data_IF_541329380392
#
_entry.id   IF_541329380392
#
_cell.length_a   1.000
_cell.length_b   1.000
_cell.length_c   1.000
_cell.angle_alpha   90.00
_cell.angle_beta   90.00
_cell.angle_gamma   90.00
#
_symmetry.space_group_name_H-M   'P 1'
#
loop_
_entity.id
_entity.type
_entity.pdbx_description
1 polymer ?
#
# COMPACT_ATOMS: atom_id res chain seq x y z
N UNK A 1 -12.29 -4.54 -30.67
CA UNK A 1 -12.55 -5.34 -29.78
C UNK A 1 -13.04 -4.81 -28.52
N UNK A 2 -12.61 -4.36 -27.46
CA UNK A 2 -13.22 -3.32 -26.32
C UNK A 2 -15.19 -3.35 -26.16
N UNK A 3 -14.94 -2.14 -27.18
CA UNK A 3 -16.19 -1.86 -27.81
C UNK A 3 -17.25 -2.92 -28.08
N UNK A 4 -16.58 -4.15 -29.00
CA UNK A 4 -17.06 -5.02 -29.93
C UNK A 4 -17.72 -6.15 -29.14
N UNK A 5 -16.73 -6.45 -27.94
CA UNK A 5 -16.95 -7.52 -27.17
C UNK A 5 -18.28 -7.00 -25.85
N UNK A 6 -17.80 -5.91 -25.74
CA UNK A 6 -18.85 -5.61 -24.47
C UNK A 6 -18.03 -5.47 -23.73
N UNK A 7 -16.79 -5.25 -23.38
CA UNK A 7 -15.60 -5.24 -22.18
C UNK A 7 -15.89 -4.11 -21.73
N UNK A 8 -16.01 -4.46 -19.81
CA UNK A 8 -16.31 -4.06 -19.00
C UNK A 8 -14.79 -3.79 -18.30
N UNK A 9 -14.37 -4.72 -18.03
CA UNK A 9 -12.73 -4.53 -17.24
C UNK A 9 -11.74 -5.06 -18.30
N UNK A 10 -11.01 -3.91 -18.08
CA UNK A 10 -9.33 -4.86 -18.75
C UNK A 10 -8.44 -4.70 -17.49
N UNK A 11 -7.80 -5.79 -17.72
CA UNK A 11 -6.63 -6.33 -16.85
C UNK A 11 -5.39 -6.09 -17.98
N UNK A 12 -4.42 -4.96 -17.26
CA UNK A 12 -3.19 -5.04 -18.14
C UNK A 12 -2.25 -5.06 -17.41
N UNK A 13 -1.00 -6.26 -17.45
CA UNK A 13 -0.52 -6.26 -16.70
C UNK A 13 1.28 -5.92 -17.53
N UNK A 14 1.64 -5.18 -16.40
CA UNK A 14 2.41 -4.28 -16.93
C UNK A 14 4.37 -4.50 -16.46
N UNK A 15 5.01 -4.85 -17.23
CA UNK A 15 6.44 -5.09 -17.32
C UNK A 15 6.72 -3.39 -16.77
N UNK A 16 7.42 -3.36 -15.34
CA UNK A 16 8.05 -2.34 -14.85
C UNK A 16 9.47 -3.02 -14.11
N UNK A 17 10.69 -2.59 -14.85
CA UNK A 17 11.96 -2.80 -13.97
C UNK A 17 12.52 -2.02 -12.80
N UNK A 18 11.52 -1.67 -12.30
CA UNK A 18 11.89 -0.81 -10.91
C UNK A 18 12.15 0.86 -11.23
N UNK A 19 12.53 0.91 -12.60
CA UNK A 19 13.26 2.70 -12.83
C UNK A 19 11.82 2.77 -13.67
N UNK A 20 11.68 4.18 -13.76
CA UNK A 20 10.20 5.13 -14.00
C UNK A 20 10.46 4.95 -15.55
N UNK A 21 10.93 3.70 -16.31
CA UNK A 21 11.11 3.61 -17.54
C UNK A 21 9.71 3.11 -17.95
N UNK A 22 8.68 4.22 -19.17
CA UNK A 22 7.96 3.66 -19.82
C UNK A 22 7.77 2.86 -20.20
N UNK A 23 6.89 1.76 -20.11
CA UNK A 23 6.24 0.48 -20.71
C UNK A 23 6.40 0.56 -22.46
N UNK A 24 7.40 -0.26 -22.92
CA UNK A 24 7.48 -0.83 -24.56
C UNK A 24 6.12 -0.69 -25.43
N UNK A 25 5.21 -1.47 -24.44
CA UNK A 25 3.44 -0.79 -24.86
C UNK A 25 2.89 0.39 -25.52
N UNK A 26 2.23 0.33 -26.21
CA UNK A 26 1.92 1.68 -26.70
C UNK A 26 0.83 1.99 -25.88
N UNK A 27 0.63 3.17 -25.04
CA UNK A 27 -0.32 3.34 -24.27
C UNK A 27 -1.74 3.79 -25.48
N UNK A 28 -2.89 3.30 -24.65
CA UNK A 28 -3.90 3.22 -25.73
C UNK A 28 -5.45 4.11 -24.92
N UNK A 29 -4.98 4.77 -24.09
CA UNK A 29 -5.34 5.63 -23.04
C UNK A 29 -5.33 6.87 -22.98
N UNK A 30 -6.49 8.29 -22.23
CA UNK A 30 -5.97 9.11 -22.64
C UNK A 30 -4.86 9.75 -21.40
N UNK A 31 -3.86 10.43 -21.45
CA UNK A 31 -3.02 11.03 -20.63
C UNK A 31 -3.43 11.62 -19.04
N UNK A 32 -4.34 12.88 -19.07
CA UNK A 32 -5.14 13.43 -18.21
C UNK A 32 -6.70 13.07 -17.78
N UNK A 33 -7.33 13.13 -16.65
CA UNK A 33 -8.37 13.19 -16.54
C UNK A 33 -9.28 14.10 -16.86
N UNK A 34 -10.36 13.85 -17.67
CA UNK A 34 -11.29 14.70 -18.10
C UNK A 34 -10.59 14.80 -19.59
N UNK A 35 -10.02 14.22 -20.52
CA UNK A 35 -9.69 14.63 -21.76
C UNK A 35 -9.78 13.33 -22.24
N UNK A 36 -10.35 13.25 -23.66
CA UNK A 36 -10.31 12.44 -24.87
C UNK A 36 -9.88 12.12 -25.45
N UNK A 37 -9.80 11.17 -26.54
CA UNK A 37 -8.43 10.61 -27.44
C UNK A 37 -9.05 9.40 -28.30
N UNK A 38 -9.22 9.67 -29.50
CA UNK A 38 -9.95 9.35 -30.67
C UNK A 38 -9.01 8.34 -30.94
N UNK A 39 -9.63 6.94 -31.19
CA UNK A 39 -8.94 5.99 -31.89
C UNK A 39 -9.84 5.04 -33.50
N UNK A 40 -9.45 5.88 -34.36
CA UNK A 40 -10.08 5.65 -35.54
C UNK A 40 -11.45 6.00 -35.19
N UNK A 41 -13.01 5.44 -35.32
CA UNK A 41 -14.21 5.23 -34.56
C UNK A 41 -14.37 5.40 -33.48
N UNK A 42 -13.52 5.23 -32.59
CA UNK A 42 -13.54 5.17 -31.09
C UNK A 42 -13.36 6.49 -30.31
N UNK A 43 -13.75 6.98 -29.43
CA UNK A 43 -13.00 7.71 -28.53
C UNK A 43 -13.38 7.59 -26.87
N UNK A 44 -12.14 7.60 -26.43
CA UNK A 44 -11.92 7.07 -25.19
C UNK A 44 -11.77 8.21 -24.25
N UNK A 45 -12.39 8.46 -23.33
CA UNK A 45 -12.26 9.72 -22.35
C UNK A 45 -11.73 8.68 -20.71
N UNK A 46 -11.01 9.90 -20.32
CA UNK A 46 -10.55 9.14 -19.10
C UNK A 46 -11.49 9.66 -18.06
N UNK A 47 -12.25 9.54 -16.97
CA UNK A 47 -12.97 9.40 -16.25
C UNK A 47 -12.57 9.73 -15.12
N UNK A 48 -11.41 8.79 -14.04
CA UNK A 48 -10.93 8.76 -13.40
C UNK A 48 -9.73 8.07 -13.38
N UNK A 49 -8.88 8.21 -12.37
CA UNK A 49 -7.13 7.46 -12.28
C UNK A 49 -7.03 8.09 -10.82
N UNK A 50 -7.06 6.21 -10.19
CA UNK A 50 -6.80 5.96 -8.60
C UNK A 50 -5.89 5.17 -8.41
N UNK A 51 -4.72 5.84 -8.12
CA UNK A 51 -3.28 5.08 -7.54
C UNK A 51 -3.86 3.98 -6.31
N UNK A 52 -3.25 2.40 -6.21
CA UNK A 52 -3.23 1.26 -5.05
C UNK A 52 -1.72 0.99 -4.96
N UNK A 53 -1.75 0.62 -3.94
CA UNK A 53 0.00 -0.18 -3.78
C UNK A 53 0.22 -1.22 -4.70
N UNK A 54 -0.97 -2.19 -4.95
CA UNK A 54 -0.57 -3.40 -5.85
C UNK A 54 -0.99 -3.05 -7.03
N UNK A 55 -1.98 -1.93 -7.83
CA UNK A 55 -2.41 -1.71 -9.10
C UNK A 55 -3.40 0.18 -9.14
N UNK A 56 -3.22 -0.07 -10.42
CA UNK A 56 -3.71 1.71 -10.63
C UNK A 56 -5.11 1.16 -11.59
N UNK A 57 -6.28 2.13 -11.04
CA UNK A 57 -7.65 1.58 -11.34
C UNK A 57 -7.53 3.36 -12.32
N UNK A 58 -8.00 2.95 -13.37
CA UNK A 58 -9.22 3.69 -14.38
C UNK A 58 -10.29 3.45 -14.71
N UNK A 59 -10.84 4.53 -14.91
CA UNK A 59 -12.48 5.00 -15.34
C UNK A 59 -12.23 4.89 -16.19
N UNK A 60 -12.67 4.99 -17.68
CA UNK A 60 -13.18 5.42 -19.42
C UNK A 60 -14.14 4.99 -19.84
N UNK A 61 -14.61 6.30 -19.97
CA UNK A 61 -15.62 6.27 -21.29
C UNK A 61 -15.58 5.91 -22.41
N UNK A 62 -15.79 4.56 -23.13
CA UNK A 62 -15.52 4.56 -24.76
C UNK A 62 -17.04 4.76 -25.50
N UNK A 63 -16.15 5.58 -26.31
CA UNK A 63 -17.52 6.25 -27.45
C UNK A 63 -17.39 5.46 -28.78
N UNK A 64 -18.47 5.32 -29.50
CA UNK A 64 -18.41 5.13 -31.07
C UNK A 64 -19.48 5.99 -31.46
N UNK A 65 -19.44 7.01 -32.23
CA UNK A 65 -20.08 7.77 -32.82
C UNK A 65 -21.06 8.54 -32.00
N UNK A 66 -21.93 8.63 -32.51
CA UNK A 66 -23.40 8.97 -31.50
C UNK A 66 -24.22 7.99 -30.87
N UNK A 67 -23.75 6.80 -30.57
CA UNK A 67 -23.84 5.46 -29.85
C UNK A 67 -23.81 5.85 -28.58
N UNK A 68 -24.13 4.65 -27.32
CA UNK A 68 -24.17 4.45 -26.04
C UNK A 68 -22.81 5.17 -25.50
N UNK A 69 -22.77 5.03 -24.20
CA UNK A 69 -21.38 5.49 -23.60
C UNK A 69 -21.45 3.75 -22.93
N UNK A 70 -20.13 3.42 -23.30
CA UNK A 70 -19.53 1.74 -23.11
C UNK A 70 -18.67 2.17 -21.36
N UNK A 71 -19.19 2.03 -20.32
CA UNK A 71 -17.82 2.58 -19.31
C UNK A 71 -17.03 1.20 -19.03
N UNK A 72 -15.44 1.39 -19.00
CA UNK A 72 -14.68 0.44 -18.61
C UNK A 72 -13.56 0.66 -17.79
N UNK A 73 -13.38 0.09 -16.84
CA UNK A 73 -12.24 0.10 -15.73
C UNK A 73 -11.54 -0.92 -16.19
N UNK A 74 -10.27 -0.17 -16.14
CA UNK A 74 -8.87 -1.01 -16.49
C UNK A 74 -7.95 -0.97 -15.16
N UNK A 75 -7.42 -2.36 -14.67
CA UNK A 75 -6.69 -2.22 -13.70
C UNK A 75 -5.25 -2.34 -14.33
N UNK A 76 -4.19 -1.65 -13.80
CA UNK A 76 -3.01 -1.75 -14.28
C UNK A 76 -2.38 -2.30 -13.24
N UNK A 77 -1.72 -3.63 -13.47
CA UNK A 77 -1.21 -4.35 -12.40
C UNK A 77 0.30 -4.26 -12.89
N UNK A 78 1.25 -3.35 -12.17
CA UNK A 78 2.86 -3.92 -11.97
C UNK A 78 3.07 -4.43 -11.59
N UNK A 79 4.28 -5.70 -11.84
CA UNK A 79 4.91 -6.28 -11.30
C UNK A 79 4.91 -7.47 -12.40
N UNK A 80 6.06 -7.97 -13.19
CA UNK A 80 6.20 -8.96 -14.18
C UNK A 80 7.23 -8.32 -14.80
N UNK A 81 8.60 -8.53 -14.29
CA UNK A 81 10.03 -8.12 -14.82
C UNK A 81 9.90 -9.03 -15.93
N UNK A 82 10.21 -8.77 -17.40
CA UNK A 82 10.36 -9.69 -18.42
C UNK A 82 10.64 -11.16 -18.14
N UNK A 83 9.10 -11.77 -17.97
CA UNK A 83 9.63 -13.43 -17.75
C UNK A 83 9.48 -13.87 -16.44
N UNK A 84 9.87 -13.04 -15.00
CA UNK A 84 9.53 -12.94 -13.77
C UNK A 84 7.81 -13.44 -13.34
N UNK A 85 7.70 -13.00 -11.90
CA UNK A 85 6.83 -13.11 -11.35
C UNK A 85 5.84 -11.77 -10.26
N UNK A 86 5.12 -11.37 -10.06
CA UNK A 86 5.22 -10.46 -8.84
C UNK A 86 6.09 -11.37 -7.58
N UNK A 87 6.78 -10.24 -7.01
CA UNK A 87 7.14 -10.43 -5.57
C UNK A 87 6.41 -11.30 -4.45
N UNK A 88 5.11 -10.75 -4.33
CA UNK A 88 4.22 -11.15 -3.62
C UNK A 88 3.11 -11.83 -3.80
N UNK A 89 2.89 -12.89 -3.91
CA UNK A 89 1.92 -13.56 -4.35
C UNK A 89 -0.01 -13.05 -3.91
N UNK A 90 0.08 -12.52 -2.55
CA UNK A 90 -1.17 -11.72 -1.85
C UNK A 90 -0.97 -10.84 -2.40
N UNK A 91 -0.49 -9.75 -3.23
CA UNK A 91 -0.61 -8.67 -4.35
C UNK A 91 -1.69 -9.00 -5.32
N UNK A 92 -1.08 -9.62 -6.04
CA UNK A 92 -2.16 -10.58 -7.06
C UNK A 92 -3.51 -11.14 -7.11
N UNK A 93 -3.44 -11.68 -5.67
CA UNK A 93 -4.58 -12.40 -5.47
C UNK A 93 -5.39 -11.38 -4.64
N UNK A 94 -4.95 -10.49 -4.19
CA UNK A 94 -5.98 -9.16 -3.89
C UNK A 94 -6.44 -8.69 -4.46
N UNK A 95 -5.92 -8.23 -6.01
CA UNK A 95 -6.40 -8.18 -7.29
C UNK A 95 -7.62 -8.62 -8.05
N UNK A 96 -7.31 -9.98 -8.10
CA UNK A 96 -8.35 -11.06 -8.43
C UNK A 96 -9.34 -10.97 -7.50
N UNK A 97 -9.25 -10.98 -6.71
CA UNK A 97 -10.40 -11.04 -5.53
C UNK A 97 -11.30 -9.57 -5.63
N UNK A 98 -10.60 -8.90 -6.08
CA UNK A 98 -11.11 -7.01 -6.02
C UNK A 98 -12.14 -7.31 -7.58
N UNK A 99 -11.73 -7.44 -8.61
CA UNK A 99 -12.19 -7.64 -9.85
C UNK A 99 -13.00 -8.69 -9.75
N UNK A 100 -12.96 -9.76 -8.77
CA UNK A 100 -14.48 -10.77 -9.20
C UNK A 100 -15.45 -10.17 -8.62
N UNK A 101 -15.53 -9.29 -7.53
CA UNK A 101 -16.49 -8.74 -6.24
C UNK A 101 -16.89 -7.44 -7.26
N UNK A 102 -16.32 -6.72 -8.49
CA UNK A 102 -16.51 -5.68 -8.52
C UNK A 102 -17.05 -6.06 -10.15
N UNK A 103 -16.85 -7.80 -10.92
CA UNK A 103 -17.97 -7.88 -12.07
C UNK A 103 -19.44 -8.62 -11.37
N UNK A 104 -19.95 -7.21 -11.62
CA UNK A 104 -21.41 -8.01 -11.98
C UNK A 104 -22.14 -8.73 -13.56
N UNK A 105 -22.04 -9.83 -13.49
CA UNK A 105 -23.40 -10.30 -14.28
C UNK A 105 -22.41 -10.62 -15.64
N UNK A 106 -21.22 -11.29 -15.41
CA UNK A 106 -20.59 -12.70 -16.40
C UNK A 106 -19.87 -11.86 -17.54
N UNK A 107 -19.81 -10.35 -17.77
CA UNK A 107 -19.31 -10.00 -18.68
C UNK A 107 -17.83 -9.95 -18.64
N UNK A 108 -17.40 -9.97 -20.15
CA UNK A 108 -16.07 -9.85 -20.97
C UNK A 108 -14.84 -9.58 -20.38
N UNK A 109 -14.27 -10.39 -19.98
CA UNK A 109 -12.60 -9.45 -19.20
C UNK A 109 -11.45 -9.58 -20.15
N UNK A 110 -11.35 -8.22 -20.71
CA UNK A 110 -10.25 -8.67 -21.60
C UNK A 110 -8.61 -8.73 -20.71
N UNK A 111 -7.80 -9.31 -20.66
CA UNK A 111 -6.44 -9.83 -19.98
C UNK A 111 -5.76 -9.85 -21.26
N UNK A 112 -4.69 -8.84 -20.50
CA UNK A 112 -3.36 -8.56 -21.34
C UNK A 112 -1.97 -8.10 -21.00
N UNK A 113 -0.77 -8.66 -21.13
CA UNK A 113 0.67 -8.01 -21.05
C UNK A 113 1.46 -7.37 -22.37
N UNK A 114 2.21 -7.61 -21.98
CA UNK A 114 3.42 -7.19 -24.01
C UNK A 114 3.13 -7.97 -24.36
N UNK A 115 3.28 -9.77 -24.49
CA UNK A 115 2.91 -10.66 -25.47
C UNK A 115 1.78 -11.60 -25.59
N UNK A 116 0.88 -11.21 -23.96
CA UNK A 116 -0.18 -11.78 -24.15
C UNK A 116 -0.16 -13.07 -23.74
N UNK A 117 1.07 -13.55 -23.17
CA UNK A 117 0.95 -15.28 -23.02
C UNK A 117 1.44 -15.43 -21.61
N UNK A 118 2.48 -14.65 -21.29
CA UNK A 118 3.52 -15.06 -20.01
C UNK A 118 2.77 -14.76 -18.75
N UNK A 119 2.38 -13.43 -18.19
CA UNK A 119 1.85 -12.60 -16.96
C UNK A 119 0.31 -13.33 -17.51
N UNK A 120 -0.41 -12.72 -18.71
CA UNK A 120 -1.69 -13.64 -19.34
C UNK A 120 -2.14 -14.44 -18.68
N UNK A 121 -1.47 -15.48 -19.09
CA UNK A 121 -1.68 -17.14 -18.26
C UNK A 121 -1.65 -16.97 -17.41
N UNK A 122 -0.57 -16.59 -16.42
CA UNK A 122 -0.62 -16.63 -15.07
C UNK A 122 -1.92 -16.10 -13.83
N UNK A 123 -2.43 -14.83 -14.73
CA UNK A 123 -3.97 -14.07 -13.97
C UNK A 123 -4.63 -14.66 -14.48
N UNK A 124 -4.25 -15.27 -16.00
CA UNK A 124 -6.10 -16.10 -16.34
C UNK A 124 -6.07 -17.58 -15.34
N UNK A 125 -5.25 -18.17 -15.28
CA UNK A 125 -4.88 -19.22 -14.73
C UNK A 125 -5.07 -19.25 -13.14
N UNK A 126 -4.89 -18.17 -12.27
CA UNK A 126 -5.19 -18.09 -11.17
C UNK A 126 -6.89 -17.56 -11.03
N UNK A 127 -6.96 -16.61 -11.81
CA UNK A 127 -8.84 -15.97 -12.14
C UNK A 127 -9.28 -17.65 -12.08
N UNK A 128 -9.40 -18.43 -12.81
CA UNK A 128 -10.15 -19.56 -12.94
C UNK A 128 -10.05 -20.12 -11.88
N UNK A 129 -8.77 -20.57 -11.36
CA UNK A 129 -8.38 -21.89 -10.18
C UNK A 129 -8.82 -20.71 -8.72
N UNK A 130 -8.92 -20.05 -8.34
CA UNK A 130 -8.82 -19.24 -7.10
C UNK A 130 -10.67 -19.69 -7.01
N UNK A 131 -11.49 -19.57 -8.16
CA UNK A 131 -13.08 -20.60 -7.35
C UNK A 131 -12.83 -21.54 -7.32
N UNK A 132 -12.37 -22.31 -8.27
CA UNK A 132 -12.13 -23.75 -7.88
C UNK A 132 -11.68 -24.00 -6.63
N UNK A 133 -10.70 -23.67 -6.48
CA UNK A 133 -10.04 -23.98 -4.80
C UNK A 133 -10.74 -24.11 -3.88
N UNK A 134 -11.99 -22.71 -3.65
CA UNK A 134 -12.80 -22.46 -2.67
C UNK A 134 -13.92 -23.80 -3.05
N UNK A 135 -14.38 -24.13 -3.77
CA UNK A 135 -15.37 -25.13 -3.97
C UNK A 135 -15.08 -26.60 -4.57
N UNK A 136 -14.08 -26.77 -5.03
CA UNK A 136 -13.49 -28.38 -5.09
C UNK A 136 -12.02 -28.54 -4.88
N UNK A 137 -12.06 -29.63 -3.81
CA UNK A 137 -10.49 -29.91 -2.74
C UNK A 137 -9.64 -30.45 -3.90
N UNK A 138 -9.44 -29.93 -4.89
CA UNK A 138 -9.03 -30.72 -6.31
C UNK A 138 -8.76 -29.44 -7.14
N UNK A 139 -7.44 -29.04 -7.62
CA UNK A 139 -7.25 -27.59 -8.10
C UNK A 139 -5.99 -29.01 -9.52
N UNK A 140 -6.17 -28.54 -10.44
CA UNK A 140 -5.08 -29.42 -11.38
C UNK A 140 -4.76 -28.40 -12.35
N UNK A 141 -3.48 -27.65 -12.02
CA UNK A 141 -2.69 -26.38 -12.76
C UNK A 141 -2.13 -26.64 -14.34
N UNK A 142 -1.51 -27.92 -14.23
CA UNK A 142 -1.51 -28.68 -15.65
C UNK A 142 -2.68 -28.33 -16.29
N UNK A 143 -3.60 -29.34 -15.89
CA UNK A 143 -4.72 -29.56 -17.16
C UNK A 143 -5.27 -27.84 -17.65
N UNK A 144 -5.40 -26.74 -16.91
CA UNK A 144 -6.06 -25.62 -16.87
C UNK A 144 -5.25 -24.88 -18.07
N UNK A 145 -3.67 -25.29 -17.58
CA UNK A 145 -2.64 -24.77 -18.78
C UNK A 145 -2.95 -25.57 -19.92
N UNK A 146 -3.07 -26.55 -20.11
CA UNK A 146 -3.02 -27.68 -20.56
C UNK A 146 -3.83 -26.80 -22.48
N UNK A 147 -5.18 -27.23 -21.46
CA UNK A 147 -6.48 -26.16 -21.77
C UNK A 147 -6.41 -25.03 -22.50
N UNK A 148 -5.82 -23.47 -22.11
CA UNK A 148 -5.34 -22.37 -22.94
C UNK A 148 -4.28 -22.29 -23.49
N UNK A 149 -3.06 -23.71 -23.37
CA UNK A 149 -2.56 -23.49 -24.57
C UNK A 149 -3.11 -24.04 -26.43
N UNK A 150 -4.35 -24.64 -26.02
CA UNK A 150 -4.99 -25.37 -27.54
C UNK A 150 -5.40 -24.39 -27.75
N UNK A 151 -5.98 -23.38 -26.69
CA UNK A 151 -6.72 -21.93 -27.33
C UNK A 151 -5.46 -20.82 -27.90
N UNK A 152 -4.47 -20.47 -27.07
CA UNK A 152 -3.52 -19.88 -27.56
C UNK A 152 -1.89 -20.41 -27.38
N UNK A 153 -1.25 -20.38 -27.96
CA UNK A 153 0.35 -21.01 -28.03
C UNK A 153 0.86 -20.11 -26.80
N UNK A 154 1.43 -21.20 -26.14
CA UNK A 154 2.54 -20.78 -25.01
C UNK A 154 2.07 -19.78 -24.43
N UNK A 155 1.21 -20.39 -23.88
CA UNK A 155 0.50 -19.28 -22.23
C UNK A 155 0.95 -19.95 -21.13
N UNK A 156 1.54 -18.94 -20.05
CA UNK A 156 2.04 -19.39 -19.34
C UNK A 156 3.93 -19.36 -19.52
N UNK A 157 4.97 -18.67 -19.84
CA UNK A 157 5.61 -18.81 -20.72
C UNK A 157 7.03 -19.30 -20.08
N UNK A 158 7.35 -19.12 -19.02
CA UNK A 158 8.24 -19.88 -18.10
C UNK A 158 7.94 -20.68 -16.74
N UNK A 159 9.03 -22.03 -16.32
CA UNK A 159 8.94 -22.21 -15.00
C UNK A 159 8.83 -21.84 -13.66
N UNK A 160 9.41 -20.49 -13.67
CA UNK A 160 9.30 -19.78 -12.17
C UNK A 160 7.61 -19.25 -12.58
N UNK A 161 6.94 -18.96 -13.67
CA UNK A 161 5.81 -18.39 -13.75
C UNK A 161 5.10 -19.28 -13.56
N UNK A 162 4.90 -21.13 -13.91
CA UNK A 162 3.90 -22.11 -13.78
C UNK A 162 4.52 -22.13 -12.01
N UNK A 163 5.50 -22.20 -11.64
CA UNK A 163 5.88 -22.42 -10.50
C UNK A 163 4.99 -21.39 -9.19
N UNK A 164 4.85 -19.91 -9.29
CA UNK A 164 4.09 -19.14 -8.79
C UNK A 164 2.60 -19.33 -8.62
N UNK A 165 2.11 -20.17 -10.14
CA UNK A 165 1.01 -20.42 -9.70
C UNK A 165 0.15 -20.98 -8.53
N UNK A 166 1.21 -21.87 -8.22
CA UNK A 166 1.35 -23.18 -6.90
C UNK A 166 0.97 -22.27 -5.70
N UNK A 167 2.66 -21.28 -5.66
CA UNK A 167 2.57 -20.24 -4.54
C UNK A 167 1.28 -19.11 -4.32
N UNK A 168 0.71 -18.92 -5.36
CA UNK A 168 -0.50 -17.95 -5.15
C UNK A 168 -1.62 -18.73 -4.55
N UNK A 169 -1.63 -20.18 -5.11
CA UNK A 169 -2.99 -20.85 -4.90
C UNK A 169 -2.89 -21.36 -3.15
N UNK A 170 -1.19 -21.66 -3.14
CA UNK A 170 -1.49 -21.97 -1.50
C UNK A 170 -1.86 -20.90 -0.88
N UNK A 171 -0.88 -19.95 -0.93
CA UNK A 171 -1.27 -18.89 -0.27
C UNK A 171 -2.90 -18.11 -0.14
N UNK A 172 -3.39 -18.68 -1.64
CA UNK A 172 -4.90 -18.51 -1.48
C UNK A 172 -5.38 -19.45 -0.33
N UNK A 173 -5.44 -20.46 -0.29
CA UNK A 173 -6.07 -21.53 0.32
C UNK A 173 -5.34 -21.45 2.11
N UNK A 174 -4.11 -20.87 2.57
CA UNK A 174 -3.91 -20.80 4.09
C UNK A 174 -4.71 -19.19 4.47
N UNK A 175 -4.77 -18.47 3.06
CA UNK A 175 -5.07 -16.95 4.02
C UNK A 175 -6.70 -17.03 4.01
N UNK A 176 -7.17 -16.78 5.15
CA UNK A 176 -8.52 -16.47 5.41
C UNK A 176 -9.58 -15.45 4.11
N UNK A 177 -10.73 -15.85 4.33
CA UNK A 177 -11.22 -14.88 3.55
C UNK A 177 -11.77 -13.47 4.38
N UNK A 178 -11.03 -12.91 4.61
CA UNK A 178 -11.63 -11.88 5.72
C UNK A 178 -11.92 -10.50 5.32
N UNK A 179 -12.14 -10.20 4.05
CA UNK A 179 -12.98 -9.09 3.67
C UNK A 179 -13.94 -9.00 3.94
N UNK A 180 -14.05 -7.49 4.11
CA UNK A 180 -15.94 -6.94 4.95
C UNK A 180 -16.10 -5.74 4.39
N UNK A 181 -17.48 -5.73 4.02
CA UNK A 181 -17.79 -4.42 3.70
C UNK A 181 -17.98 -3.55 4.52
N UNK A 182 -18.05 -2.23 4.49
CA UNK A 182 -18.35 -1.10 5.43
C UNK A 182 -20.11 -1.24 6.04
N UNK A 183 -21.21 -2.01 5.52
CA UNK A 183 -22.27 -2.10 6.34
C UNK A 183 -22.08 -3.56 7.36
N UNK A 184 -21.09 -4.31 6.80
CA UNK A 184 -20.79 -5.32 7.74
C UNK A 184 -20.23 -5.22 9.10
N UNK A 185 -19.15 -4.29 8.75
CA UNK A 185 -18.35 -3.27 9.83
C UNK A 185 -18.96 -2.72 10.35
N UNK A 186 -20.15 -1.79 10.20
CA UNK A 186 -21.19 -1.07 11.15
C UNK A 186 -21.86 -1.93 12.09
N UNK A 187 -22.67 -3.26 10.99
CA UNK A 187 -23.04 -4.12 12.18
C UNK A 187 -22.47 -5.61 12.91
N UNK A 188 -21.02 -4.67 13.28
CA UNK A 188 -20.24 -6.00 13.86
C UNK A 188 -20.57 -6.45 15.03
N UNK A 189 -20.17 -7.36 15.73
CA UNK A 189 -20.29 -8.11 16.64
C UNK A 189 -19.39 -8.07 17.28
N UNK A 190 -18.77 -7.94 18.31
CA UNK A 190 -17.71 -7.52 18.81
C UNK A 190 -16.96 -8.66 19.60
N UNK A 191 -18.02 -9.99 19.91
CA UNK A 191 -17.85 -11.02 20.60
C UNK A 191 -17.83 -12.23 19.76
N UNK A 192 -18.23 -12.28 18.47
CA UNK A 192 -18.20 -13.25 17.68
C UNK A 192 -16.62 -12.70 17.02
N UNK A 193 -16.38 -11.33 16.99
CA UNK A 193 -14.89 -11.39 16.07
C UNK A 193 -14.03 -11.65 16.69
N UNK A 194 -14.13 -11.48 18.46
CA UNK A 194 -12.92 -11.98 19.34
C UNK A 194 -12.72 -13.55 19.00
N UNK A 195 -13.10 -14.54 18.59
CA UNK A 195 -12.86 -15.85 18.37
C UNK A 195 -12.25 -15.77 16.74
N UNK A 196 -13.15 -15.23 16.10
CA UNK A 196 -12.40 -14.99 14.65
C UNK A 196 -11.37 -14.45 14.59
N UNK A 197 -10.76 -13.24 15.22
CA UNK A 197 -9.65 -12.59 15.49
C UNK A 197 -8.67 -13.36 15.67
N UNK A 198 -8.92 -14.45 17.18
CA UNK A 198 -7.60 -15.46 17.64
C UNK A 198 -7.40 -16.67 16.68
N UNK A 199 -8.26 -16.70 15.75
CA UNK A 199 -7.88 -17.80 14.49
C UNK A 199 -7.18 -17.49 13.65
N UNK A 200 -7.28 -15.79 13.21
CA UNK A 200 -7.02 -15.31 11.70
C UNK A 200 -5.58 -15.64 12.60
N UNK A 201 -5.06 -14.70 13.79
CA UNK A 201 -4.00 -13.86 14.48
C UNK A 201 -3.03 -15.13 14.29
N UNK A 202 -3.54 -16.72 14.84
CA UNK A 202 -2.44 -18.08 14.62
C UNK A 202 -2.20 -18.37 13.15
N UNK A 203 -3.24 -17.89 12.13
CA UNK A 203 -2.83 -18.29 11.09
C UNK A 203 -1.82 -17.17 10.67
N UNK A 204 -1.55 -15.95 10.72
CA UNK A 204 -0.50 -15.03 10.68
C UNK A 204 0.62 -15.54 11.15
N UNK A 205 0.71 -16.19 12.50
CA UNK A 205 1.68 -16.75 13.05
C UNK A 205 2.57 -17.96 12.50
N UNK A 206 1.79 -18.91 11.55
CA UNK A 206 2.38 -19.76 11.57
C UNK A 206 2.56 -19.11 9.92
N UNK A 207 2.04 -18.68 8.90
CA UNK A 207 2.30 -18.23 7.62
C UNK A 207 3.88 -17.51 7.59
N UNK A 208 3.69 -16.67 8.46
CA UNK A 208 4.93 -16.14 8.86
C UNK A 208 6.44 -16.79 8.59
N UNK A 209 6.38 -18.30 9.21
CA UNK A 209 7.50 -18.71 9.65
C UNK A 209 7.63 -19.58 8.29
N UNK A 210 7.01 -19.45 6.73
CA UNK A 210 7.26 -20.03 5.61
C UNK A 210 7.96 -19.15 4.99
N UNK A 211 7.99 -17.94 4.90
CA UNK A 211 8.58 -16.67 4.38
C UNK A 211 10.31 -16.57 4.75
N UNK A 212 11.24 -17.31 3.79
CA UNK A 212 12.62 -16.69 3.90
C UNK A 212 12.57 -15.15 4.45
N UNK A 213 12.98 -14.79 5.49
CA UNK A 213 12.99 -13.26 6.17
C UNK A 213 14.73 -13.60 6.60
N UNK A 214 15.66 -13.03 5.89
CA UNK A 214 16.66 -12.42 5.83
C UNK A 214 16.69 -11.17 6.60
N UNK A 215 17.67 -11.65 7.79
CA UNK A 215 17.63 -10.82 8.69
C UNK A 215 19.09 -10.76 9.34
N UNK A 216 20.52 -10.71 8.56
CA UNK A 216 21.51 -10.69 8.73
C UNK A 216 22.31 -9.62 9.08
N UNK A 217 21.64 -8.27 8.60
CA UNK A 217 21.84 -7.43 9.21
C UNK A 217 21.92 -6.89 10.67
N UNK A 218 20.46 -6.88 11.12
CA UNK A 218 20.19 -7.03 12.33
C UNK A 218 20.75 -8.19 13.07
N UNK A 219 21.62 -9.30 12.76
CA UNK A 219 21.77 -10.21 13.59
C UNK A 219 23.24 -10.75 13.73
N UNK A 220 23.99 -9.54 12.98
CA UNK A 220 25.45 -8.64 12.92
C UNK A 220 26.10 -8.79 14.54
N UNK A 221 27.46 -8.87 14.40
CA UNK A 221 27.88 -8.53 16.03
C UNK A 221 27.77 -7.46 15.98
N UNK A 222 28.34 -6.52 15.54
CA UNK A 222 28.98 -5.11 14.95
C UNK A 222 27.00 -4.32 15.24
N UNK A 223 26.06 -4.64 15.10
CA UNK A 223 24.80 -4.47 14.92
C UNK A 223 23.90 -4.82 16.44
N UNK A 224 24.22 -5.56 17.36
CA UNK A 224 23.35 -6.04 18.17
C UNK A 224 22.82 -5.60 19.21
N UNK A 225 23.77 -4.51 19.45
CA UNK A 225 23.93 -3.80 20.33
C UNK A 225 23.10 -1.94 19.77
N UNK A 226 22.46 -2.30 18.91
CA UNK A 226 22.18 -1.19 17.85
C UNK A 226 20.34 -1.72 18.20
N UNK A 227 20.21 -3.27 18.38
CA UNK A 227 19.06 -3.54 18.63
C UNK A 227 18.30 -3.32 20.14
N UNK A 228 17.12 -3.32 20.34
CA UNK A 228 16.53 -2.68 21.59
C UNK A 228 15.75 -4.88 22.08
N UNK A 229 15.31 -4.84 21.19
CA UNK A 229 15.18 -6.65 21.36
C UNK A 229 15.43 -7.63 20.39
N UNK A 230 16.33 -8.64 20.40
CA UNK A 230 17.07 -9.27 19.79
C UNK A 230 16.38 -10.25 18.71
N UNK A 231 15.14 -10.22 19.42
CA UNK A 231 14.01 -10.87 18.31
C UNK A 231 13.26 -10.71 17.35
N UNK A 232 13.22 -8.87 17.37
CA UNK A 232 12.51 -8.21 16.47
C UNK A 232 13.48 -7.48 15.55
N UNK A 233 14.03 -7.90 14.56
CA UNK A 233 14.86 -7.40 13.54
C UNK A 233 14.28 -7.09 12.39
N UNK A 234 14.53 -5.86 11.89
CA UNK A 234 14.30 -5.51 10.65
C UNK A 234 14.57 -6.89 9.19
N UNK A 235 13.87 -7.13 8.44
CA UNK A 235 14.29 -7.81 7.43
C UNK A 235 15.27 -6.74 6.36
N UNK A 236 16.50 -7.80 5.84
CA UNK A 236 17.27 -6.49 5.01
C UNK A 236 16.51 -6.52 3.81
N UNK A 237 16.04 -7.06 2.96
CA UNK A 237 15.25 -6.36 2.10
C UNK A 237 14.55 -4.74 2.08
N UNK A 238 14.10 -4.65 3.68
CA UNK A 238 12.85 -3.71 3.69
C UNK A 238 13.55 -2.69 4.87
N UNK A 239 14.81 -2.88 4.85
CA UNK A 239 15.57 -1.85 6.13
C UNK A 239 15.99 -0.15 5.49
N UNK A 240 16.10 0.75 5.96
CA UNK A 240 16.70 2.02 5.24
C UNK A 240 18.15 1.70 6.04
N UNK A 241 18.65 2.18 4.47
CA UNK A 241 20.31 2.47 4.77
C UNK A 241 20.83 3.79 5.08
N UNK A 242 21.34 4.18 6.12
CA UNK A 242 22.02 5.23 6.62
C UNK A 242 22.89 5.84 5.61
N UNK A 243 22.83 6.79 4.60
CA UNK A 243 23.89 7.61 3.67
C UNK A 243 24.88 8.29 4.67
N UNK A 244 24.00 9.58 5.16
CA UNK A 244 24.80 10.43 5.97
C UNK A 244 25.73 10.08 6.68
N UNK A 245 27.23 10.85 6.28
CA UNK A 245 28.46 10.24 7.80
C UNK A 245 27.78 10.50 9.00
N UNK A 246 28.28 9.39 10.22
CA UNK A 246 28.17 9.33 10.93
C UNK A 246 30.07 10.26 11.85
N UNK A 247 29.50 11.14 13.08
CA UNK A 247 31.03 11.49 13.69
C UNK A 247 31.64 10.16 14.81
N UNK A 248 30.98 8.92 14.30
CA UNK A 248 31.68 7.76 15.54
C UNK A 248 32.69 6.70 14.33
N UNK A 249 33.43 6.70 14.87
CA UNK A 249 34.77 5.51 14.15
C UNK A 249 33.53 4.18 14.50
N UNK A 250 33.84 3.48 13.20
CA UNK A 250 33.29 2.43 13.07
C UNK A 250 31.40 2.30 12.83
N UNK A 251 30.79 3.26 13.20
CA UNK A 251 29.35 3.62 12.84
C UNK A 251 29.41 2.79 11.03
N UNK A 252 28.03 2.31 10.83
CA UNK A 252 27.69 1.77 9.77
C UNK A 252 26.87 2.48 9.48
N UNK A 253 26.04 1.47 8.10
CA UNK A 253 24.97 2.19 7.61
C UNK A 253 23.51 1.10 8.38
N UNK A 254 23.76 0.96 9.24
CA UNK A 254 22.69 0.14 9.97
C UNK A 254 21.77 0.79 11.13
N UNK A 255 20.46 0.41 10.92
CA UNK A 255 19.46 1.04 11.79
C UNK A 255 18.34 -0.16 12.10
N UNK A 256 17.54 0.02 13.47
CA UNK A 256 16.16 -1.12 13.44
C UNK A 256 15.65 -0.41 13.27
N UNK A 257 15.20 -0.55 11.66
CA UNK A 257 13.91 0.11 10.92
C UNK A 257 13.55 -0.41 9.64
N UNK A 258 12.28 -0.11 9.68
CA UNK A 258 11.89 -1.27 7.98
C UNK A 258 10.56 -0.30 7.50
N UNK A 259 10.76 -0.33 6.11
CA UNK A 259 10.22 0.55 5.43
C UNK A 259 8.68 -0.15 5.05
N UNK A 260 7.73 0.20 6.01
CA UNK A 260 5.85 0.08 6.00
C UNK A 260 5.77 0.46 4.67
N UNK A 261 5.31 -0.16 4.02
CA UNK A 261 4.63 0.12 2.15
C UNK A 261 3.04 -0.16 2.33
N UNK A 262 2.56 1.20 2.63
CA UNK A 262 1.13 1.64 2.93
C UNK A 262 0.78 1.48 1.29
N UNK A 263 -0.77 1.27 1.82
CA UNK A 263 -1.50 0.95 0.29
C UNK A 263 -1.68 2.00 -0.86
N UNK A 264 -1.08 3.61 -0.61
CA UNK A 264 -0.91 5.09 -0.95
C UNK A 264 0.31 5.31 -1.30
N UNK A 265 0.84 4.95 -1.41
CA UNK A 265 2.88 4.99 -1.63
C UNK A 265 3.26 6.38 -0.46
N UNK A 266 2.46 6.64 0.75
CA UNK A 266 2.77 7.87 1.40
C UNK A 266 4.00 7.81 1.80
N UNK A 267 4.39 6.59 2.18
CA UNK A 267 5.42 5.72 3.02
C UNK A 267 6.10 6.04 4.29
N UNK A 268 6.11 5.14 5.21
CA UNK A 268 6.13 4.83 6.43
C UNK A 268 7.50 4.18 6.17
N UNK A 269 8.37 4.66 8.24
CA UNK A 269 9.25 4.06 8.33
C UNK A 269 8.93 3.76 9.54
N UNK A 270 8.93 2.43 9.97
CA UNK A 270 8.69 2.23 11.08
C UNK A 270 9.90 1.50 12.14
N UNK A 271 10.25 1.83 13.19
CA UNK A 271 11.55 1.86 13.71
C UNK A 271 11.23 1.87 15.49
N UNK A 272 12.28 1.18 16.40
CA UNK A 272 12.10 0.90 17.91
C UNK A 272 12.43 2.97 18.53
N UNK A 273 11.91 3.10 19.48
CA UNK A 273 12.18 3.88 20.54
C UNK A 273 13.90 4.09 20.51
N UNK A 274 14.50 5.18 19.94
CA UNK A 274 16.06 5.27 20.39
C UNK A 274 16.63 4.88 21.44
N UNK A 275 17.49 3.62 21.51
CA UNK A 275 18.76 3.52 22.08
C UNK A 275 19.76 4.86 22.64
N UNK A 276 20.39 5.18 23.51
CA UNK A 276 21.28 6.38 23.88
C UNK A 276 22.78 5.71 22.72
N UNK A 277 22.96 4.57 22.36
CA UNK A 277 23.90 4.52 21.21
C UNK A 277 23.32 4.49 19.85
N UNK A 278 21.91 4.88 19.37
CA UNK A 278 21.41 4.82 18.36
C UNK A 278 20.71 6.37 18.23
N UNK A 279 20.65 7.38 18.89
CA UNK A 279 20.05 8.79 18.96
C UNK A 279 20.51 9.32 17.87
N UNK A 280 21.91 9.22 17.53
CA UNK A 280 22.73 10.02 15.78
C UNK A 280 22.04 9.15 14.79
N UNK A 281 21.93 7.50 14.79
CA UNK A 281 21.19 7.09 14.01
C UNK A 281 20.17 7.31 13.44
N UNK A 282 19.15 7.92 14.43
CA UNK A 282 17.70 7.64 14.45
C UNK A 282 17.75 9.51 14.07
N UNK A 283 18.23 10.27 13.94
CA UNK A 283 18.21 11.53 13.39
C UNK A 283 18.56 11.70 11.68
N UNK A 284 20.11 10.58 11.80
CA UNK A 284 20.15 10.23 10.48
C UNK A 284 19.19 9.98 9.66
N UNK A 285 18.46 9.10 10.20
CA UNK A 285 17.16 8.64 9.43
C UNK A 285 16.40 9.50 8.84
N UNK A 286 16.18 10.00 9.83
CA UNK A 286 15.08 11.29 9.60
C UNK A 286 15.65 12.61 8.61
N UNK A 287 16.54 12.67 8.27
CA UNK A 287 17.36 13.73 7.67
C UNK A 287 17.35 12.65 6.15
N UNK A 288 18.40 11.72 6.13
CA UNK A 288 18.61 10.84 4.67
C UNK A 288 17.20 10.42 4.38
N UNK A 289 16.02 10.59 4.49
CA UNK A 289 14.94 10.01 4.37
C UNK A 289 13.98 11.24 4.09
N UNK A 290 13.98 12.32 4.30
CA UNK A 290 13.40 13.26 4.60
C UNK A 290 11.98 13.40 5.35
N UNK A 291 12.23 12.83 6.19
CA UNK A 291 11.03 12.47 7.03
C UNK A 291 10.44 14.13 7.52
N UNK A 292 9.42 13.90 7.30
CA UNK A 292 8.14 15.37 7.55
C UNK A 292 7.22 15.54 9.13
N UNK A 293 6.78 13.97 9.48
CA UNK A 293 6.96 13.96 10.64
C UNK A 293 7.55 12.73 11.43
N UNK A 294 7.73 12.87 12.51
CA UNK A 294 7.97 11.79 13.77
C UNK A 294 6.48 11.77 14.74
N UNK A 295 5.51 10.25 14.19
CA UNK A 295 5.07 9.84 15.20
C UNK A 295 5.49 9.14 16.42
N UNK A 296 5.19 9.63 18.02
CA UNK A 296 5.94 8.97 18.72
C UNK A 296 4.59 8.59 19.69
N UNK A 297 4.45 7.08 19.44
CA UNK A 297 3.70 6.53 20.16
C UNK A 297 3.34 5.61 21.46
N UNK A 298 4.33 5.85 22.32
CA UNK A 298 5.22 5.27 23.87
C UNK A 298 4.58 6.58 24.63
N UNK A 299 4.81 6.67 25.74
CA UNK A 299 5.28 7.15 26.56
C UNK A 299 6.95 7.14 27.04
N UNK A 300 7.65 8.17 27.77
CA UNK A 300 8.85 8.32 28.15
C UNK A 300 8.32 8.71 29.84
N UNK A 301 8.15 6.82 30.65
CA UNK A 301 8.85 7.15 32.17
C UNK A 301 9.73 7.73 32.21
N UNK A 302 10.27 8.57 33.21
CA UNK A 302 11.50 8.75 33.75
C UNK A 302 12.20 8.22 35.09
N UNK A 303 11.62 6.87 34.92
CA UNK A 303 12.07 5.58 36.08
C UNK A 303 12.74 4.74 34.48
N UNK A 304 12.56 5.03 33.32
CA UNK A 304 12.93 3.78 32.50
C UNK A 304 14.31 4.24 31.86
N UNK A 305 14.96 4.20 32.53
CA UNK A 305 16.38 4.26 31.69
C UNK A 305 16.93 4.16 30.59
N UNK A 306 16.08 3.21 30.14
CA UNK A 306 16.04 2.59 28.66
C UNK A 306 15.32 3.61 27.59
N UNK A 307 14.52 4.24 27.94
CA UNK A 307 13.85 5.64 27.19
C UNK A 307 14.53 6.70 27.32
N UNK A 308 15.35 7.08 25.85
CA UNK A 308 16.07 8.43 25.81
C UNK A 308 14.99 9.32 25.49
N UNK A 309 15.20 10.44 25.44
CA UNK A 309 14.82 11.95 25.17
C UNK A 309 15.63 11.75 24.50
N UNK A 310 15.55 11.75 22.77
CA UNK A 310 16.02 11.81 22.33
C UNK A 310 15.87 13.84 20.96
N UNK A 311 15.28 14.22 22.03
CA UNK A 311 14.96 15.59 21.12
C UNK A 311 15.20 16.92 22.20
N UNK A 312 15.21 17.74 21.97
CA UNK A 312 15.50 19.53 23.04
C UNK A 312 14.23 19.85 23.21
N UNK A 313 13.74 20.09 24.86
CA UNK A 313 12.20 19.95 25.36
C UNK A 313 11.56 21.28 25.47
N UNK A 314 12.62 22.30 25.34
CA UNK A 314 12.64 23.72 25.30
C UNK A 314 12.67 24.55 24.07
N UNK A 315 11.47 25.66 24.14
CA UNK A 315 12.46 26.59 22.61
C UNK A 315 13.28 27.29 22.41
N UNK A 316 13.79 27.29 21.31
CA UNK A 316 15.04 27.49 20.51
C UNK A 316 16.00 26.79 21.40
N UNK A 317 16.04 25.60 22.29
CA UNK A 317 16.92 24.38 22.83
C UNK A 317 17.71 23.70 21.91
N UNK A 318 18.40 23.47 21.70
CA UNK A 318 19.55 22.87 20.38
C UNK A 318 20.15 21.51 21.04
N UNK A 319 19.60 20.21 20.75
CA UNK A 319 20.41 19.10 20.90
C UNK A 319 21.41 19.14 19.99
N UNK A 320 22.82 18.32 20.73
CA UNK A 320 24.01 17.44 19.35
C UNK A 320 23.90 16.07 19.63
N UNK A 321 23.72 15.69 18.96
CA UNK A 321 23.77 14.12 18.55
C UNK A 321 24.47 13.72 17.54
N UNK A 322 26.35 13.90 17.99
CA UNK A 322 26.90 13.68 16.90
C UNK A 322 27.13 14.97 16.06
N UNK A 323 27.25 14.18 14.46
CA UNK A 323 27.37 15.51 13.33
C UNK A 323 25.27 15.73 13.19
N UNK A 324 24.54 15.42 14.11
CA UNK A 324 23.21 15.77 13.93
C UNK A 324 23.14 17.01 15.08
N UNK A 325 22.62 17.93 14.34
CA UNK A 325 21.80 19.36 15.37
C UNK A 325 20.41 19.22 14.93
N UNK A 326 19.80 19.31 16.29
CA UNK A 326 18.17 19.38 16.44
C UNK A 326 18.00 21.00 17.15
N UNK A 327 17.10 21.10 16.49
CA UNK A 327 16.82 22.89 17.14
C UNK A 327 15.18 22.81 17.45
N UNK A 328 14.44 23.13 18.43
CA UNK A 328 13.25 23.16 18.88
C UNK A 328 12.85 24.66 18.79
N UNK A 329 11.69 24.47 17.77
CA UNK A 329 11.11 25.81 16.88
C UNK A 329 9.92 26.22 17.59
N UNK A 330 8.94 25.34 18.09
CA UNK A 330 7.56 25.54 18.14
C UNK A 330 7.01 24.27 19.11
N UNK A 331 6.48 24.71 20.25
CA UNK A 331 6.15 22.93 21.01
C UNK A 331 4.66 24.17 21.41
N UNK A 332 3.86 22.91 20.76
CA UNK A 332 2.37 23.30 20.75
C UNK A 332 1.54 21.85 21.71
N UNK A 333 1.06 22.07 23.07
CA UNK A 333 0.25 20.93 23.77
C UNK A 333 -1.22 20.43 23.28
N UNK A 334 -1.96 19.63 23.15
CA UNK A 334 -3.03 19.22 23.77
C UNK A 334 -3.35 18.33 24.75
N UNK A 335 -4.46 18.22 25.21
CA UNK A 335 -4.63 16.89 26.33
C UNK A 335 -4.76 15.38 25.31
N UNK A 336 -4.71 15.46 23.58
CA UNK A 336 -4.14 14.33 22.59
C UNK A 336 -2.86 13.74 22.75
N UNK A 337 -1.92 15.12 22.31
CA UNK A 337 -0.50 14.93 21.63
C UNK A 337 0.03 16.22 22.25
N UNK A 338 1.58 15.75 22.30
CA UNK A 338 2.28 17.23 22.02
C UNK A 338 2.83 16.92 20.73
N UNK A 339 2.79 18.32 19.90
CA UNK A 339 3.15 18.85 18.98
C UNK A 339 4.58 19.58 18.75
N UNK A 340 5.97 18.80 18.58
CA UNK A 340 6.97 19.65 18.87
C UNK A 340 7.24 20.13 16.91
N UNK A 341 7.81 21.00 16.84
CA UNK A 341 8.52 21.31 14.96
C UNK A 341 9.87 21.61 15.59
N UNK A 342 10.62 20.74 15.08
CA UNK A 342 12.34 20.68 15.36
C UNK A 342 12.94 21.48 13.75
N UNK A 343 13.71 21.57 13.72
CA UNK A 343 14.66 21.75 12.38
C UNK A 343 15.88 21.29 12.92
N UNK A 344 15.79 20.49 11.73
CA UNK A 344 17.46 19.50 11.98
C UNK A 344 18.41 19.73 11.16
N UNK A 345 19.41 19.84 11.11
CA UNK A 345 20.34 19.45 10.42
C UNK A 345 21.85 18.84 10.33
N UNK A 346 22.53 17.88 9.60
CA UNK A 346 23.32 17.85 9.29
C UNK A 346 24.78 18.63 9.59
N UNK A 347 25.70 19.28 10.32
CA UNK A 347 27.23 19.32 10.44
C UNK A 347 28.28 19.80 8.65
N UNK A 348 27.77 18.67 7.85
CA UNK A 348 28.48 18.63 6.80
C UNK A 348 27.43 18.85 5.75
N UNK A 349 26.46 19.53 5.61
CA UNK A 349 25.80 19.37 5.06
C UNK A 349 24.82 21.04 4.94
N UNK A 350 24.56 21.99 4.04
CA UNK A 350 23.76 23.15 4.05
C UNK A 350 22.32 22.94 3.81
N UNK A 351 22.02 21.88 3.89
CA UNK A 351 20.48 21.26 4.14
C UNK A 351 19.94 21.30 5.23
N UNK A 352 19.02 22.25 5.60
CA UNK A 352 18.26 22.14 6.94
C UNK A 352 16.76 21.00 6.70
N UNK A 353 16.12 20.60 7.51
CA UNK A 353 14.91 19.94 7.29
C UNK A 353 13.82 20.32 8.46
N UNK A 354 12.75 20.87 8.51
CA UNK A 354 11.67 20.98 9.42
C UNK A 354 10.62 19.71 9.66
N UNK A 355 10.63 19.53 10.83
CA UNK A 355 9.93 18.30 11.01
C UNK A 355 8.98 18.23 12.26
N UNK A 356 8.05 17.83 11.85
CA UNK A 356 6.57 17.81 13.30
C UNK A 356 6.82 16.71 13.81
N UNK A 357 7.39 16.63 14.79
CA UNK A 357 7.27 15.66 16.01
C UNK A 357 5.74 15.35 16.93
N UNK A 358 5.50 14.33 17.30
CA UNK A 358 4.14 14.12 17.47
C UNK A 358 4.11 13.28 18.63
N UNK A 359 4.01 13.50 19.99
CA UNK A 359 4.02 12.22 20.86
C UNK A 359 2.38 12.40 21.29
N UNK A 360 1.96 10.84 21.11
CA UNK A 360 0.61 10.71 21.76
C UNK A 360 -0.09 10.45 23.12
N UNK A 361 -0.70 10.85 23.52
CA UNK A 361 -1.04 10.76 24.62
C UNK A 361 -1.89 9.84 25.49
N UNK A 362 -2.33 9.16 24.13
CA UNK A 362 -3.86 8.04 24.44
C UNK A 362 -3.67 6.97 24.36
N UNK A 363 -2.47 6.01 24.97
CA UNK A 363 -2.33 4.94 25.63
C UNK A 363 -2.43 4.60 26.68
N UNK A 364 -3.57 4.66 27.28
CA UNK A 364 -3.51 4.63 28.64
C UNK A 364 -3.36 2.49 28.75
N UNK A 365 -1.93 2.04 29.12
CA UNK A 365 -1.22 0.98 29.29
C UNK A 365 -1.31 0.20 27.89
N UNK A 366 -2.23 -0.70 27.67
CA UNK A 366 -1.51 -1.68 26.22
C UNK A 366 -3.14 -1.62 25.31
N UNK A 367 -4.15 -0.17 25.45
CA UNK A 367 -4.99 -0.06 24.84
C UNK A 367 -4.93 1.49 24.51
N UNK A 368 -5.60 1.67 23.25
CA UNK A 368 -5.58 2.90 22.76
C UNK A 368 -6.92 3.40 23.24
N UNK A 369 -7.45 4.87 23.40
CA UNK A 369 -8.66 5.29 23.19
C UNK A 369 -9.00 5.71 22.37
N UNK A 370 -10.26 5.36 21.36
CA UNK A 370 -10.19 5.61 20.14
C UNK A 370 -10.53 6.90 19.99
N UNK A 371 -11.26 7.40 20.62
CA UNK A 371 -11.58 8.98 20.02
C UNK A 371 -10.34 9.64 20.26
N UNK A 372 -9.30 9.50 21.10
CA UNK A 372 -7.80 10.40 20.84
C UNK A 372 -7.04 9.81 19.86
N UNK A 373 -7.65 8.78 19.62
CA UNK A 373 -6.72 7.71 17.98
C UNK A 373 -7.29 8.73 17.42
N UNK A 374 -8.37 8.57 16.67
CA UNK A 374 -9.50 9.21 15.54
C UNK A 374 -8.80 10.62 15.57
N UNK A 375 -8.95 11.52 16.60
CA UNK A 375 -8.29 12.54 16.61
C UNK A 375 -7.36 13.23 16.50
N UNK A 376 -6.13 12.56 16.70
CA UNK A 376 -4.83 11.98 16.25
C UNK A 376 -4.71 11.92 14.77
N UNK A 377 -5.12 10.75 14.33
CA UNK A 377 -4.64 10.62 12.93
C UNK A 377 -5.71 11.53 11.87
N UNK A 378 -6.81 12.25 12.47
CA UNK A 378 -7.10 13.53 11.65
C UNK A 378 -5.87 14.35 11.22
N UNK A 379 -5.02 14.66 12.51
CA UNK A 379 -4.86 15.93 12.76
C UNK A 379 -3.61 15.76 11.83
N UNK A 380 -2.39 14.25 12.55
CA UNK A 380 -1.58 14.27 11.56
C UNK A 380 -1.59 14.03 9.58
N UNK A 381 -3.02 13.44 9.32
CA UNK A 381 -3.30 13.40 8.36
C UNK A 381 -3.45 14.25 7.63
N UNK A 382 -3.13 15.53 7.98
CA UNK A 382 -3.44 16.57 7.69
C UNK A 382 -2.20 17.80 6.69
N UNK A 383 -0.56 17.02 7.43
CA UNK A 383 0.53 17.76 7.69
C UNK A 383 1.89 16.73 6.36
N UNK A 384 1.77 17.10 5.76
CA UNK A 384 2.56 17.16 4.57
C UNK A 384 2.32 15.53 4.00
N UNK A 385 2.78 15.84 2.74
CA UNK A 385 2.91 14.31 1.68
C UNK A 385 4.83 13.60 1.62
N UNK A 386 5.35 13.63 2.52
CA UNK A 386 6.38 12.88 2.81
C UNK A 386 6.62 11.99 3.58
N UNK A 387 7.67 11.01 3.91
CA UNK A 387 7.55 9.98 4.83
C UNK A 387 7.31 10.58 6.02
N UNK A 388 6.37 9.50 6.79
CA UNK A 388 6.14 9.69 8.13
C UNK A 388 7.03 8.24 8.90
N UNK A 389 7.96 8.52 10.04
CA UNK A 389 8.46 7.91 10.91
C UNK A 389 7.16 7.85 12.07
N UNK A 390 7.14 6.60 12.19
CA UNK A 390 6.51 6.06 13.15
C UNK A 390 7.39 5.34 14.25
N UNK A 391 7.46 5.37 15.55
CA UNK A 391 7.84 4.25 16.66
C UNK A 391 7.13 4.17 17.91
N UNK A 392 7.39 3.24 18.35
CA UNK A 392 6.96 2.96 19.89
C UNK A 392 8.04 2.07 20.31
N UNK A 393 7.87 1.91 21.19
CA UNK A 393 9.01 1.27 22.35
C UNK A 393 10.06 0.37 21.71
N UNK A 394 9.40 -0.72 21.01
CA UNK A 394 9.52 -1.91 20.09
C UNK A 394 9.56 -2.23 18.64
N UNK A 395 8.51 -1.11 17.87
CA UNK A 395 8.56 -0.75 16.56
C UNK A 395 7.45 -1.66 15.54
N UNK A 396 7.14 -2.49 16.51
CA UNK A 396 6.27 -3.28 15.94
C UNK A 396 4.95 -3.54 16.48
N UNK A 397 4.69 -2.94 17.60
CA UNK A 397 3.08 -3.06 17.94
C UNK A 397 2.38 -1.79 17.80
N UNK A 398 2.82 -0.68 18.46
CA UNK A 398 1.06 0.29 18.61
C UNK A 398 1.78 1.29 16.88
N UNK A 399 2.95 0.77 16.58
CA UNK A 399 3.26 1.46 15.52
C UNK A 399 2.66 0.60 14.50
N UNK A 400 2.66 -0.73 14.28
CA UNK A 400 1.84 -1.35 13.24
C UNK A 400 0.00 -1.08 13.28
N UNK A 401 0.01 -0.76 14.17
CA UNK A 401 -1.70 -0.86 14.50
C UNK A 401 -2.45 0.48 14.09
N UNK A 402 -1.43 1.55 14.50
CA UNK A 402 -1.25 3.48 13.56
C UNK A 402 -1.70 3.02 12.41
N UNK A 403 -0.36 2.33 11.73
CA UNK A 403 0.00 2.02 10.27
C UNK A 403 -0.91 1.20 9.59
N UNK A 404 -1.27 0.16 10.18
CA UNK A 404 -2.69 -0.50 9.19
C UNK A 404 -3.99 0.11 9.10
N UNK A 405 -4.58 0.97 10.58
CA UNK A 405 -5.86 2.02 10.97
C UNK A 405 -5.40 2.98 9.94
N UNK A 406 -4.46 3.47 9.42
CA UNK A 406 -4.73 4.56 8.37
C UNK A 406 -4.09 4.42 7.07
N UNK A 407 -3.57 3.12 6.56
CA UNK A 407 -3.85 2.68 5.27
C UNK A 407 -5.07 2.21 5.11
N UNK A 408 -6.05 1.74 5.93
CA UNK A 408 -7.24 1.21 5.98
C UNK A 408 -8.49 2.09 5.73
N UNK A 409 -8.12 3.06 6.66
CA UNK A 409 -9.36 4.43 6.67
C UNK A 409 -8.76 4.97 4.87
N UNK A 410 -7.93 5.27 4.45
CA UNK A 410 -7.29 5.85 3.17
C UNK A 410 -7.49 4.79 1.95
N UNK A 411 -7.65 3.68 2.46
CA UNK A 411 -8.25 2.76 1.51
C UNK A 411 -9.84 2.82 1.16
N UNK A 412 -11.08 3.10 2.14
CA UNK A 412 -11.85 3.57 2.53
C UNK A 412 -12.45 4.73 1.97
N UNK A 413 -12.14 5.56 2.01
CA UNK A 413 -12.22 6.85 1.80
C UNK A 413 -12.22 6.72 0.61
N UNK A 414 -10.93 6.37 -0.25
CA UNK A 414 -10.64 6.36 -1.86
C UNK A 414 -11.96 5.71 -2.67
N UNK A 415 -11.97 4.50 -1.77
CA UNK A 415 -13.13 3.53 -2.44
C UNK A 415 -14.43 4.15 -2.42
N UNK A 416 -14.60 4.64 -1.49
CA UNK A 416 -15.96 5.70 -1.29
C UNK A 416 -16.28 6.78 -2.35
N UNK A 417 -14.86 7.35 -2.10
CA UNK A 417 -15.17 8.14 -3.80
C UNK A 417 -15.32 7.57 -5.00
N UNK A 418 -14.68 6.61 -5.19
CA UNK A 418 -14.50 5.63 -6.48
C UNK A 418 -16.40 5.79 -6.79
N UNK A 419 -17.33 4.98 -5.78
CA UNK A 419 -18.46 4.43 -5.68
C UNK A 419 -19.82 5.84 -5.66
N UNK A 420 -19.01 7.18 -5.18
CA UNK A 420 -19.99 8.34 -5.15
C UNK A 420 -19.63 8.85 -6.79
N UNK A 421 -18.35 8.61 -7.06
CA UNK A 421 -18.40 9.40 -8.89
C UNK A 421 -18.83 8.37 -9.58
N UNK A 422 -19.24 6.75 -9.41
CA UNK A 422 -19.71 6.01 -10.27
C UNK A 422 -21.55 6.26 -10.49
N UNK A 423 -22.03 6.82 -9.25
CA UNK A 423 -23.23 7.01 -8.97
C UNK A 423 -23.87 8.46 -9.28
N UNK A 424 -22.72 9.25 -9.58
CA UNK A 424 -22.97 10.51 -10.13
C UNK A 424 -22.54 10.59 -11.53
N UNK A 425 -22.10 9.70 -12.29
CA UNK A 425 -21.82 9.40 -13.74
C UNK A 425 -23.43 8.54 -14.08
N UNK A 426 -23.56 8.04 -13.36
CA UNK A 426 -24.90 7.12 -13.44
C UNK A 426 -26.23 7.96 -13.84
N UNK A 427 -26.10 8.94 -12.81
CA UNK A 427 -27.53 9.94 -12.41
C UNK A 427 -27.23 10.85 -13.07
N UNK A 428 -26.45 11.28 -13.81
CA UNK A 428 -26.04 12.43 -14.68
C UNK A 428 -26.10 11.61 -16.24
N UNK A 429 -26.08 10.27 -16.65
CA UNK A 429 -26.30 9.54 -17.86
C UNK A 429 -27.62 9.65 -18.16
N UNK A 430 -28.64 9.05 -16.94
CA UNK A 430 -29.99 8.77 -16.75
C UNK A 430 -30.64 10.44 -16.86
N UNK A 431 -30.38 11.25 -16.32
CA UNK A 431 -30.99 12.81 -16.94
C UNK A 431 -30.59 13.43 -17.44
N UNK A 432 -29.79 12.83 -18.57
CA UNK A 432 -29.05 13.08 -20.15
C UNK A 432 -29.91 12.34 -21.03
N UNK A 433 -30.40 10.87 -20.28
CA UNK A 433 -31.33 10.60 -21.08
C UNK A 433 -32.65 10.54 -21.04
N UNK A 434 -33.30 10.81 -19.94
CA UNK A 434 -34.52 11.46 -19.74
C UNK A 434 -35.00 12.97 -20.40
N UNK A 435 -33.29 14.14 -20.40
CA UNK A 435 -33.96 14.72 -21.90
C UNK A 435 -33.94 15.11 -22.68
N UNK A 436 -33.30 13.73 -22.94
CA UNK A 436 -33.26 13.59 -24.94
C UNK A 436 -34.59 13.29 -25.11
N UNK A 437 -35.54 12.27 -24.18
CA UNK A 437 -36.68 11.52 -24.09
C UNK A 437 -37.81 12.54 -24.40
N UNK A 438 -37.58 13.71 -23.39
CA UNK A 438 -38.34 15.03 -23.35
C UNK A 438 -38.53 15.69 -24.89
N UNK A 439 -37.05 16.01 -25.48
CA UNK A 439 -36.76 16.53 -26.79
C UNK A 439 -37.33 16.25 -28.16
N UNK A 440 -37.93 14.36 -28.03
CA UNK A 440 -37.78 13.85 -28.74
C UNK A 440 -39.45 13.69 -29.10
N UNK A 441 -40.64 13.73 -27.76
CA UNK A 441 -41.59 14.38 -27.54
C UNK A 441 -42.29 15.22 -27.56
N UNK A 442 -41.39 16.62 -27.84
CA UNK A 442 -42.12 17.91 -28.27
C UNK A 442 -41.77 18.05 -29.82
N UNK A 443 -41.40 17.68 -30.47
CA UNK A 443 -41.51 17.40 -32.25
C UNK A 443 -42.18 16.10 -33.07
N UNK A 444 -42.91 15.63 -32.56
CA UNK A 444 -44.33 15.30 -32.68
C UNK A 444 -45.33 16.12 -32.58
#
# INVERSE_FOLDING_TARGET
MVWKEDVETIVMLVDKDGTEQQSKDAQYWPKKVNRSQKYGAITVLLMEKTAFRSYKLREMNVIKGNERVHTVRQYEIPCWKYGGVPSEPADLISVIKQINNDQKGGKHLLVHCSNGVGATGVFISLYDLMDVIKTKKEVSVFDVIEGMRKDRVNMVLTKLQYLFIFDALLEAMLSPDSQMSCDQLKKLDMSAMKAKCKKEFQILQETTKHHDLETLAGNSSENNHKNRFPDLLPVDKFRPVLKSPSNLFGSNDYINATFAKDILQRGFIQTQSPLASTVEDFWRLVFDYDCKCILMLNTIDESDESLMVYWPNAHNATASHGLMTVICKKIEESDVFTRTQFEVKHKRSQKSLLVDHFSFHGWPGNKPDVHKLREFIKYTRTKGTGPALVHCINGVGLSAVYVTVISELERIEKRALLMYFELCIDYESKVLMQSKHRMSTSLL
#
